data_IF_771628355572
#
_entry.id   IF_771628355572
#
_cell.length_a   1.000
_cell.length_b   1.000
_cell.length_c   1.000
_cell.angle_alpha   90.00
_cell.angle_beta   90.00
_cell.angle_gamma   90.00
#
_symmetry.space_group_name_H-M   'P 1'
#
loop_
_entity.id
_entity.type
_entity.pdbx_description
1 polymer ?
#
# COMPACT_ATOMS: atom_id res chain seq x y z
N UNK A 1 -0.98 -18.77 16.52
CA UNK A 1 -1.29 -17.99 15.25
C UNK A 1 -0.24 -16.60 15.45
N UNK A 2 0.27 -16.66 14.01
CA UNK A 2 1.60 -15.53 14.46
C UNK A 2 0.87 -14.77 13.65
N UNK A 3 2.32 -13.36 13.62
CA UNK A 3 1.73 -12.09 12.70
C UNK A 3 2.05 -12.58 11.21
N UNK A 4 1.21 -11.71 10.19
CA UNK A 4 1.51 -12.09 8.86
C UNK A 4 2.24 -10.77 8.13
N UNK A 5 3.39 -10.56 7.60
CA UNK A 5 3.58 -9.18 7.29
C UNK A 5 3.14 -9.12 5.89
N UNK A 6 2.59 -7.80 5.97
CA UNK A 6 1.99 -8.21 4.50
C UNK A 6 2.52 -6.22 3.98
N UNK A 7 3.08 -5.96 2.29
CA UNK A 7 3.25 -5.03 2.08
C UNK A 7 2.01 -4.27 1.28
N UNK A 8 1.72 -2.79 1.90
CA UNK A 8 0.57 -2.20 0.73
C UNK A 8 1.20 -0.81 -0.02
N UNK A 9 0.92 -0.31 -1.23
CA UNK A 9 1.28 0.65 -1.39
C UNK A 9 -0.14 1.33 -1.47
N UNK A 10 -0.08 2.71 -1.80
CA UNK A 10 -0.78 3.82 -1.95
C UNK A 10 -0.47 4.99 -2.91
N UNK A 11 -1.57 6.05 -2.91
CA UNK A 11 -1.11 7.58 -3.57
C UNK A 11 -1.91 8.04 -3.05
N UNK A 12 -1.48 9.22 -2.75
CA UNK A 12 -1.86 10.19 -1.34
C UNK A 12 -1.91 11.60 -2.16
N UNK A 13 -2.88 12.30 -2.51
CA UNK A 13 -3.00 13.39 -3.34
C UNK A 13 -4.37 13.83 -2.45
N UNK A 14 -3.98 15.53 -2.18
CA UNK A 14 -4.73 16.60 -1.66
C UNK A 14 -6.08 15.69 -0.37
N UNK A 15 -5.37 15.01 0.17
CA UNK A 15 -6.13 14.65 1.86
C UNK A 15 -6.48 12.67 1.31
N UNK A 16 -6.50 12.70 0.09
CA UNK A 16 -7.28 11.50 -0.34
C UNK A 16 -5.93 10.15 -0.46
N UNK A 17 -6.10 9.24 -0.21
CA UNK A 17 -5.40 8.21 -0.06
C UNK A 17 -6.29 7.17 -1.11
N UNK A 18 -5.53 6.72 -1.95
CA UNK A 18 -5.74 5.61 -2.75
C UNK A 18 -5.01 4.43 -2.77
N UNK A 19 -5.59 3.16 -1.78
CA UNK A 19 -4.82 2.15 -2.29
C UNK A 19 -4.66 1.26 -3.59
N UNK A 20 -3.80 0.84 -3.88
CA UNK A 20 -2.82 0.74 -4.95
C UNK A 20 -2.95 -0.69 -5.18
N UNK A 21 -2.50 -1.27 -3.84
CA UNK A 21 -2.72 -2.86 -3.78
C UNK A 21 -1.58 -3.39 -2.56
N UNK A 22 -1.53 -4.87 -2.38
CA UNK A 22 -0.74 -5.09 -1.12
C UNK A 22 -0.75 -6.61 -1.35
N UNK A 23 -0.04 -6.88 -0.49
CA UNK A 23 0.54 -8.65 -1.14
C UNK A 23 1.49 -8.91 0.67
N UNK A 24 1.39 -10.32 0.05
CA UNK A 24 2.29 -10.92 1.86
C UNK A 24 4.06 -10.81 1.28
N UNK A 25 4.66 -10.60 2.63
CA UNK A 25 6.07 -10.24 2.09
C UNK A 25 6.63 -11.37 2.88
N UNK A 26 7.32 -12.14 2.09
CA UNK A 26 8.46 -13.40 2.49
C UNK A 26 9.96 -12.56 2.84
N UNK A 27 9.70 -13.41 4.15
CA UNK A 27 10.87 -12.63 5.15
C UNK A 27 12.34 -13.54 4.80
N UNK A 28 12.37 -14.00 3.90
CA UNK A 28 13.25 -15.05 3.83
C UNK A 28 15.22 -14.24 3.38
N UNK A 29 15.33 -13.25 3.74
CA UNK A 29 16.19 -12.34 3.48
C UNK A 29 16.65 -12.24 1.57
N UNK A 30 16.06 -12.40 0.88
CA UNK A 30 15.73 -12.19 -0.40
C UNK A 30 15.46 -11.13 -0.84
N UNK A 31 15.63 -9.83 -2.16
CA UNK A 31 14.79 -9.16 -2.83
C UNK A 31 13.83 -9.84 -3.36
N UNK A 32 12.45 -9.12 -3.52
CA UNK A 32 11.48 -9.81 -4.33
C UNK A 32 10.77 -8.93 -5.49
N UNK A 33 10.43 -8.66 -6.58
CA UNK A 33 10.06 -7.57 -7.19
C UNK A 33 8.79 -8.03 -6.93
N UNK A 34 7.53 -6.53 -6.53
CA UNK A 34 6.26 -6.49 -6.06
C UNK A 34 6.07 -5.56 -7.07
N UNK A 35 5.14 -6.00 -7.79
CA UNK A 35 3.90 -5.06 -8.62
C UNK A 35 2.36 -4.97 -8.38
N UNK A 36 2.07 -3.74 -8.01
CA UNK A 36 0.30 -3.81 -7.68
C UNK A 36 0.10 -2.78 -8.79
N UNK A 37 -1.78 -2.84 -9.19
CA UNK A 37 -2.32 -1.94 -10.16
C UNK A 37 -3.67 -1.50 -9.16
N UNK A 38 -4.15 -0.50 -9.25
CA UNK A 38 -5.26 0.01 -8.21
C UNK A 38 -6.43 0.54 -9.76
N UNK A 39 -7.45 0.76 -9.35
CA UNK A 39 -8.60 0.91 -9.80
C UNK A 39 -8.85 2.32 -8.89
N UNK A 40 -9.87 3.32 -9.60
CA UNK A 40 -10.14 4.92 -9.34
C UNK A 40 -11.33 4.77 -9.31
N UNK A 41 -11.97 3.51 -10.34
CA UNK A 41 -13.76 3.46 -9.80
C UNK A 41 -14.03 3.41 -8.30
N UNK A 42 -13.86 3.27 -7.23
CA UNK A 42 -14.37 3.42 -5.61
C UNK A 42 -14.04 4.72 -5.21
N UNK A 43 -12.60 5.32 -5.55
CA UNK A 43 -11.83 7.01 -5.12
C UNK A 43 -11.99 8.21 -6.27
N UNK A 44 -12.55 8.53 -6.21
CA UNK A 44 -13.15 9.82 -6.41
C UNK A 44 -11.70 10.47 -5.73
N UNK A 45 -10.87 11.64 -6.16
CA UNK A 45 -10.31 12.86 -5.81
C UNK A 45 -8.63 12.61 -5.98
N UNK A 46 -8.24 11.51 -6.92
CA UNK A 46 -6.96 11.06 -7.64
C UNK A 46 -7.19 11.73 -9.20
N UNK A 47 -6.52 12.62 -9.30
CA UNK A 47 -6.10 13.85 -10.67
C UNK A 47 -5.01 13.64 -11.43
N UNK A 48 -4.63 14.00 -12.19
CA UNK A 48 -3.44 14.73 -12.69
C UNK A 48 -2.70 15.65 -12.31
N UNK A 49 -1.64 15.42 -11.67
CA UNK A 49 -0.74 16.45 -10.89
C UNK A 49 -0.03 16.20 -9.89
N UNK A 50 0.61 16.86 -8.92
CA UNK A 50 1.91 16.77 -7.63
C UNK A 50 1.17 15.13 -6.90
N UNK A 51 1.50 14.06 -6.43
CA UNK A 51 1.16 13.14 -5.50
C UNK A 51 2.48 12.51 -4.44
N UNK A 52 1.87 11.92 -3.32
CA UNK A 52 2.64 11.39 -2.59
C UNK A 52 2.55 9.28 -3.15
N UNK A 53 3.62 8.42 -3.42
CA UNK A 53 3.50 7.32 -3.55
C UNK A 53 3.78 6.96 -2.03
N UNK A 54 3.28 5.98 -1.06
CA UNK A 54 3.38 5.51 0.07
C UNK A 54 3.64 3.79 -0.10
N UNK A 55 4.92 2.95 0.35
CA UNK A 55 4.76 1.89 0.36
C UNK A 55 4.73 1.54 2.09
N UNK A 56 4.41 0.43 2.46
CA UNK A 56 3.90 0.00 3.73
C UNK A 56 4.13 -1.00 4.04
N UNK A 57 5.72 -1.68 5.21
CA UNK A 57 5.32 -3.08 5.36
C UNK A 57 4.59 -2.86 6.71
N UNK A 58 3.98 -3.92 6.75
CA UNK A 58 2.50 -4.06 8.13
C UNK A 58 2.66 -5.58 8.65
N UNK A 59 2.96 -5.66 10.10
CA UNK A 59 2.54 -6.40 10.63
C UNK A 59 1.27 -6.73 11.02
N UNK A 60 0.25 -8.21 10.82
CA UNK A 60 -0.90 -8.17 10.58
C UNK A 60 -1.26 -9.40 11.67
N UNK A 61 -2.02 -9.08 12.71
CA UNK A 61 -1.84 -10.16 14.51
C UNK A 61 -3.41 -10.32 14.11
N UNK A 62 -3.47 -12.22 13.53
CA UNK A 62 -4.52 -12.41 13.98
C UNK A 62 -5.20 -13.06 15.09
N UNK A 63 -6.47 -13.34 15.21
CA UNK A 63 -7.56 -13.41 15.85
C UNK A 63 -8.29 -14.70 15.18
N UNK A 64 -8.09 -16.24 15.33
CA UNK A 64 -8.89 -16.60 14.21
C UNK A 64 -8.58 -16.24 12.80
N UNK A 65 -9.55 -16.28 12.14
CA UNK A 65 -9.54 -15.86 10.83
C UNK A 65 -9.65 -14.18 10.58
N UNK A 66 -9.76 -13.40 11.44
CA UNK A 66 -9.94 -11.94 11.85
C UNK A 66 -9.09 -11.42 12.18
N UNK A 67 -7.78 -10.52 11.09
CA UNK A 67 -7.24 -9.65 11.83
C UNK A 67 -7.74 -9.00 13.21
N UNK A 68 -6.75 -8.44 13.94
CA UNK A 68 -7.10 -8.32 15.71
C UNK A 68 -6.81 -7.03 15.47
N UNK A 69 -4.87 -6.67 15.16
CA UNK A 69 -4.58 -5.31 15.17
C UNK A 69 -3.55 -5.24 13.91
N UNK A 70 -3.06 -4.52 13.19
CA UNK A 70 -2.37 -3.98 12.06
C UNK A 70 -1.35 -2.45 12.43
N UNK A 71 -0.13 -3.21 12.62
CA UNK A 71 1.26 -2.24 12.62
C UNK A 71 1.81 -2.37 11.40
N UNK A 72 2.12 -0.65 11.43
CA UNK A 72 2.99 -0.18 10.06
C UNK A 72 4.66 -0.06 10.50
N UNK A 73 5.39 -0.88 10.47
CA UNK A 73 6.33 -1.38 11.08
C UNK A 73 7.68 -0.85 10.37
N UNK A 74 7.48 -0.28 8.92
CA UNK A 74 8.05 0.16 8.27
C UNK A 74 7.38 1.24 7.28
N UNK A 75 8.11 2.78 6.63
CA UNK A 75 7.37 2.68 5.83
C UNK A 75 8.55 4.01 4.32
N UNK A 76 7.99 3.82 3.58
CA UNK A 76 8.83 5.09 2.76
C UNK A 76 7.88 5.88 1.47
N UNK A 77 8.26 6.69 1.80
CA UNK A 77 7.56 7.83 0.65
C UNK A 77 8.15 8.43 -0.35
N UNK A 78 8.00 8.53 -1.51
CA UNK A 78 8.04 9.53 -2.34
C UNK A 78 7.26 10.34 -3.71
N UNK A 79 7.76 11.65 -3.95
CA UNK A 79 6.99 12.46 -4.40
C UNK A 79 6.83 12.20 -5.55
N UNK A 80 5.67 12.03 -6.36
CA UNK A 80 5.35 11.61 -7.82
C UNK A 80 4.60 12.44 -8.38
N UNK A 81 4.29 12.37 -10.03
CA UNK A 81 3.52 13.37 -10.67
C UNK A 81 2.33 12.12 -11.14
N UNK A 82 1.16 12.27 -10.85
CA UNK A 82 0.03 11.66 -11.57
C UNK A 82 -0.57 11.66 -12.84
N UNK A 83 -0.17 10.82 -13.71
CA UNK A 83 -0.41 11.52 -15.14
C UNK A 83 -1.68 10.52 -15.21
N UNK A 84 -2.22 11.26 -16.50
CA UNK A 84 -3.78 11.13 -17.19
C UNK A 84 -3.57 10.61 -18.28
N UNK A 85 -4.14 9.07 -18.39
CA UNK A 85 -4.22 8.99 -20.26
C UNK A 85 -5.33 9.36 -20.51
N UNK A 86 -5.31 10.32 -21.55
CA UNK A 86 -6.36 10.76 -22.35
C UNK A 86 -7.14 9.57 -23.37
#
# INVERSE_FOLDING_TARGET
MGARLQISAGVVQDGTRLGVGGGEAHCDGAEHEWQASGSLRLTQGIHPGPALAEAQLNEVHFSGLMPRSIETVAEDRQEIRVIGHQ
#
